data_IF_103267787770
#
_entry.id   IF_103267787770
#
_cell.length_a   1.000
_cell.length_b   1.000
_cell.length_c   1.000
_cell.angle_alpha   90.00
_cell.angle_beta   90.00
_cell.angle_gamma   90.00
#
_symmetry.space_group_name_H-M   'P 1'
#
loop_
_entity.id
_entity.type
_entity.pdbx_description
1 polymer ?
#
# COMPACT_ATOMS: atom_id res chain seq x y z
N UNK A 1 -50.98 -6.59 16.78
CA UNK A 1 -50.67 -5.62 15.65
C UNK A 1 -49.15 -5.51 14.81
N UNK A 2 -48.55 -6.56 16.12
CA UNK A 2 -46.83 -6.34 15.32
C UNK A 2 -46.80 -7.31 14.78
N UNK A 3 -47.66 -8.37 14.35
CA UNK A 3 -47.01 -9.26 13.42
C UNK A 3 -47.40 -9.31 11.76
N UNK A 4 -47.87 -8.42 11.14
CA UNK A 4 -47.98 -8.12 9.60
C UNK A 4 -47.02 -7.34 9.33
N UNK A 5 -46.45 -6.42 9.87
CA UNK A 5 -44.90 -5.97 9.67
C UNK A 5 -43.52 -5.97 9.07
N UNK A 6 -43.82 -7.23 10.06
CA UNK A 6 -42.35 -7.84 9.76
C UNK A 6 -42.74 -9.09 9.13
N UNK A 7 -43.38 -9.77 8.85
CA UNK A 7 -43.86 -10.82 7.54
C UNK A 7 -43.77 -9.99 6.48
N UNK A 8 -43.97 -9.12 6.07
CA UNK A 8 -44.14 -8.29 5.12
C UNK A 8 -42.43 -7.96 4.52
N UNK A 9 -41.47 -7.75 5.72
CA UNK A 9 -39.98 -7.01 5.94
C UNK A 9 -39.43 -8.64 5.31
N UNK A 10 -39.69 -9.83 5.74
CA UNK A 10 -39.03 -10.92 5.57
C UNK A 10 -39.78 -11.69 3.95
N UNK A 11 -40.75 -11.11 3.57
CA UNK A 11 -41.05 -11.61 2.45
C UNK A 11 -40.29 -11.24 1.33
N UNK A 12 -40.13 -9.69 1.38
CA UNK A 12 -39.53 -8.78 0.23
C UNK A 12 -37.98 -8.93 0.08
N UNK A 13 -37.33 -9.39 1.55
CA UNK A 13 -35.79 -9.42 1.33
C UNK A 13 -36.03 -11.05 0.80
N UNK A 14 -36.40 -11.91 0.75
CA UNK A 14 -36.79 -13.11 0.02
C UNK A 14 -36.37 -13.31 -1.12
N UNK A 15 -37.45 -12.01 -1.56
CA UNK A 15 -38.02 -11.95 -3.28
C UNK A 15 -36.65 -11.57 -3.58
N UNK A 16 -35.67 -10.75 -3.32
CA UNK A 16 -35.06 -9.89 -3.20
C UNK A 16 -33.52 -10.54 -3.44
N UNK A 17 -33.53 -11.60 -2.53
CA UNK A 17 -32.39 -12.84 -2.83
C UNK A 17 -32.56 -13.98 -3.51
N UNK A 18 -33.75 -14.09 -4.22
CA UNK A 18 -33.96 -14.84 -5.41
C UNK A 18 -34.35 -14.04 -6.02
N UNK A 19 -34.47 -12.88 -6.46
CA UNK A 19 -34.20 -12.13 -8.03
C UNK A 19 -32.68 -11.74 -8.09
N UNK A 20 -32.01 -11.81 -7.16
CA UNK A 20 -30.42 -11.39 -7.01
C UNK A 20 -29.79 -12.75 -7.81
N UNK A 21 -29.41 -14.07 -7.17
CA UNK A 21 -29.64 -15.40 -7.50
C UNK A 21 -29.47 -15.85 -8.85
N UNK A 22 -30.72 -15.28 -9.04
CA UNK A 22 -31.64 -15.37 -10.60
C UNK A 22 -30.57 -14.47 -11.55
N UNK A 23 -30.08 -13.32 -11.70
CA UNK A 23 -29.15 -12.55 -12.12
C UNK A 23 -27.67 -12.86 -11.98
N UNK A 24 -27.74 -13.11 -11.02
CA UNK A 24 -26.24 -14.54 -11.33
C UNK A 24 -25.67 -15.22 -11.68
N UNK A 25 -27.02 -16.21 -12.07
CA UNK A 25 -26.94 -17.05 -12.82
C UNK A 25 -27.26 -16.73 -14.54
N UNK A 26 -27.74 -15.55 -14.58
CA UNK A 26 -28.04 -15.21 -15.70
C UNK A 26 -26.48 -14.47 -16.18
N UNK A 27 -25.96 -14.01 -15.30
CA UNK A 27 -24.74 -13.33 -15.74
C UNK A 27 -23.39 -14.17 -16.19
N UNK A 28 -23.58 -15.20 -14.79
CA UNK A 28 -22.84 -16.77 -15.12
C UNK A 28 -22.85 -17.32 -16.47
N UNK A 29 -24.06 -17.50 -17.16
CA UNK A 29 -23.98 -18.34 -18.19
C UNK A 29 -23.57 -17.36 -19.85
N UNK A 30 -24.00 -16.07 -19.99
CA UNK A 30 -23.44 -15.52 -20.90
C UNK A 30 -22.04 -15.03 -20.64
N UNK A 31 -21.95 -15.00 -19.36
CA UNK A 31 -20.02 -14.88 -19.56
C UNK A 31 -19.07 -16.44 -19.80
N UNK A 32 -19.54 -17.48 -19.35
CA UNK A 32 -18.71 -18.71 -20.16
C UNK A 32 -18.73 -18.65 -21.48
N UNK A 33 -19.52 -18.31 -22.44
CA UNK A 33 -19.39 -18.75 -23.75
C UNK A 33 -18.62 -17.80 -24.42
N UNK A 34 -18.06 -16.50 -23.92
CA UNK A 34 -17.64 -15.67 -24.73
C UNK A 34 -15.67 -15.63 -24.58
N UNK A 35 -15.58 -16.54 -23.51
CA UNK A 35 -13.47 -16.66 -23.45
C UNK A 35 -13.32 -18.16 -23.20
N UNK A 36 -13.07 -18.51 -24.37
CA UNK A 36 -12.30 -20.01 -24.84
C UNK A 36 -10.96 -20.01 -24.22
N UNK A 37 -10.86 -21.27 -22.68
CA UNK A 37 -10.17 -21.17 -22.00
C UNK A 37 -8.65 -21.14 -23.10
N UNK A 38 -7.81 -19.72 -22.69
CA UNK A 38 -6.61 -20.18 -23.44
C UNK A 38 -5.53 -20.99 -22.75
N UNK A 39 -5.42 -21.94 -22.26
CA UNK A 39 -4.49 -22.35 -21.80
C UNK A 39 -2.97 -21.81 -22.03
N UNK A 40 -2.18 -20.58 -20.88
CA UNK A 40 -0.47 -20.05 -21.53
C UNK A 40 -0.28 -21.52 -21.19
N UNK A 41 0.89 -21.85 -22.68
CA UNK A 41 2.17 -22.57 -21.90
C UNK A 41 2.71 -22.02 -21.31
N UNK A 42 3.16 -22.94 -20.12
CA UNK A 42 4.21 -21.93 -19.01
C UNK A 42 5.43 -21.99 -19.71
N UNK A 43 6.28 -21.26 -20.11
CA UNK A 43 7.73 -21.31 -20.78
C UNK A 43 8.51 -20.79 -19.61
N UNK A 44 8.91 -21.82 -19.03
CA UNK A 44 10.52 -21.67 -18.63
C UNK A 44 11.39 -20.86 -19.45
N UNK A 45 11.44 -20.06 -18.28
CA UNK A 45 12.69 -18.95 -18.87
C UNK A 45 12.51 -17.60 -18.45
N UNK A 46 12.81 -17.41 -17.11
CA UNK A 46 12.94 -16.66 -16.60
C UNK A 46 13.59 -15.01 -17.33
N UNK A 47 12.77 -14.68 -18.04
CA UNK A 47 13.20 -13.04 -18.67
C UNK A 47 13.82 -12.12 -17.65
N UNK A 48 15.12 -12.34 -17.48
CA UNK A 48 16.07 -11.47 -16.63
C UNK A 48 15.85 -9.99 -17.70
N UNK A 49 15.17 -9.34 -16.91
CA UNK A 49 15.00 -7.83 -17.66
C UNK A 49 16.53 -6.99 -17.32
N UNK A 50 16.85 -7.26 -18.33
CA UNK A 50 18.12 -5.72 -18.04
C UNK A 50 18.05 -4.56 -17.99
N UNK A 51 18.02 -3.88 -17.33
CA UNK A 51 17.60 -2.69 -16.89
C UNK A 51 18.76 -2.04 -18.03
N UNK A 52 18.58 -1.93 -18.75
CA UNK A 52 19.57 -0.64 -19.89
C UNK A 52 19.05 0.62 -19.39
N UNK A 53 19.97 1.28 -18.64
CA UNK A 53 20.31 2.81 -17.89
C UNK A 53 19.32 3.56 -19.59
N UNK A 54 18.10 4.04 -19.18
CA UNK A 54 17.55 5.45 -19.95
C UNK A 54 17.75 6.06 -19.23
N UNK A 55 18.48 6.56 -18.63
CA UNK A 55 19.14 7.89 -18.13
C UNK A 55 19.87 8.97 -19.29
N UNK A 56 19.28 9.16 -20.24
CA UNK A 56 19.88 10.14 -21.09
C UNK A 56 19.03 10.41 -22.31
N UNK A 57 18.39 12.09 -22.55
CA UNK A 57 18.33 12.66 -23.26
C UNK A 57 17.09 13.47 -23.36
N UNK A 58 16.79 14.70 -23.04
CA UNK A 58 15.89 15.63 -23.29
C UNK A 58 15.19 15.67 -25.32
N UNK A 59 14.35 15.25 -25.04
CA UNK A 59 13.94 15.36 -26.48
C UNK A 59 12.36 14.98 -26.43
N UNK A 60 11.25 15.98 -26.64
CA UNK A 60 10.04 15.97 -26.97
C UNK A 60 9.80 15.01 -27.93
N UNK A 61 8.64 13.69 -26.67
CA UNK A 61 8.02 13.30 -27.81
C UNK A 61 6.33 13.47 -27.10
N UNK A 62 5.66 14.28 -27.43
CA UNK A 62 4.33 14.66 -27.00
C UNK A 62 2.99 13.02 -27.60
N UNK A 63 3.02 12.78 -26.84
CA UNK A 63 2.13 11.57 -26.39
C UNK A 63 1.32 11.99 -25.23
N UNK A 64 0.15 12.30 -25.91
CA UNK A 64 -0.92 12.61 -24.93
C UNK A 64 -1.74 11.49 -24.79
N UNK A 65 -1.01 10.58 -23.44
CA UNK A 65 -1.59 9.68 -22.73
C UNK A 65 -2.13 10.43 -21.61
N UNK A 66 -3.29 10.48 -20.96
CA UNK A 66 -4.21 10.78 -19.94
C UNK A 66 -3.42 10.05 -18.96
N UNK A 67 -1.74 10.20 -18.47
CA UNK A 67 -1.50 9.61 -17.27
C UNK A 67 -2.99 9.71 -15.87
N UNK A 68 -3.59 9.24 -15.56
CA UNK A 68 -4.27 9.17 -14.57
C UNK A 68 -2.77 9.18 -13.29
N UNK A 69 -2.67 10.49 -13.38
CA UNK A 69 -1.89 10.67 -12.04
C UNK A 69 -2.10 9.64 -10.67
N UNK A 70 -2.17 8.81 -10.52
CA UNK A 70 -2.20 7.72 -9.37
C UNK A 70 -1.76 8.86 -8.27
N UNK A 71 -2.70 8.83 -7.16
CA UNK A 71 -2.72 9.91 -6.11
C UNK A 71 -1.82 9.02 -4.47
N UNK A 72 -1.43 7.42 -4.84
CA UNK A 72 -0.45 6.97 -4.08
C UNK A 72 0.25 6.21 -5.04
N UNK A 73 1.61 6.47 -4.88
CA UNK A 73 2.36 5.45 -6.00
C UNK A 73 3.60 5.01 -4.75
N UNK A 74 4.05 3.94 -4.55
CA UNK A 74 5.21 3.05 -3.72
C UNK A 74 6.31 2.54 -4.59
N UNK A 75 7.39 2.55 -4.90
CA UNK A 75 8.39 1.61 -5.09
C UNK A 75 8.99 1.60 -3.60
N UNK A 76 9.68 0.32 -3.57
CA UNK A 76 10.39 -0.24 -2.65
C UNK A 76 11.41 -1.30 -3.47
N UNK A 77 12.74 -1.83 -3.16
CA UNK A 77 13.48 -2.28 -4.11
C UNK A 77 14.65 -2.97 -2.72
N UNK A 78 14.57 -4.03 -2.36
CA UNK A 78 15.45 -4.92 -1.12
C UNK A 78 15.43 -6.44 -1.39
N UNK A 79 15.53 -7.09 -0.37
CA UNK A 79 15.85 -8.26 0.07
C UNK A 79 14.17 -8.91 0.51
N UNK A 80 14.02 -10.19 0.10
CA UNK A 80 13.10 -10.87 0.65
C UNK A 80 13.22 -11.44 1.94
N UNK A 81 12.82 -10.94 3.00
CA UNK A 81 12.87 -11.20 4.24
C UNK A 81 11.54 -12.29 5.29
N UNK A 82 11.13 -12.67 4.42
CA UNK A 82 10.11 -13.68 4.82
C UNK A 82 9.17 -14.44 3.93
N UNK A 83 9.29 -15.82 4.07
CA UNK A 83 8.44 -16.61 3.34
C UNK A 83 6.65 -16.09 3.26
N UNK A 84 6.28 -16.14 2.07
CA UNK A 84 4.46 -15.97 2.02
C UNK A 84 3.53 -16.29 3.01
N UNK A 85 2.88 -16.08 3.67
CA UNK A 85 1.91 -16.08 4.47
C UNK A 85 0.82 -15.92 4.05
N UNK A 86 -0.05 -16.70 3.68
CA UNK A 86 -2.20 -16.34 3.19
C UNK A 86 -2.57 -15.39 4.17
N UNK A 87 -3.28 -14.57 3.57
CA UNK A 87 -4.10 -13.69 4.02
C UNK A 87 -5.68 -13.82 4.28
N UNK A 88 -6.12 -13.95 2.42
CA UNK A 88 -6.90 -13.13 2.32
C UNK A 88 -7.62 -14.22 0.78
N UNK A 89 -8.62 -14.35 0.62
CA UNK A 89 -9.16 -14.55 -1.59
C UNK A 89 -10.04 -13.61 -1.34
N UNK A 90 -10.12 -13.08 -2.52
CA UNK A 90 -10.97 -12.45 -3.17
C UNK A 90 -11.41 -12.64 -4.63
N UNK A 91 -12.51 -13.32 -4.88
CA UNK A 91 -12.97 -13.64 -6.09
C UNK A 91 -11.83 -15.06 -6.74
N UNK A 92 -11.68 -15.77 -5.96
CA UNK A 92 -10.72 -16.88 -6.55
C UNK A 92 -9.22 -16.17 -6.48
N UNK A 93 -8.66 -15.67 -5.87
CA UNK A 93 -7.37 -14.85 -6.18
C UNK A 93 -6.89 -14.85 -4.68
N UNK A 94 -6.43 -15.54 -4.94
CA UNK A 94 -5.35 -15.23 -3.30
C UNK A 94 -4.25 -14.01 -3.19
N UNK A 95 -4.53 -13.65 -1.63
CA UNK A 95 -3.44 -12.39 -1.44
C UNK A 95 -2.65 -13.08 -0.12
N UNK A 96 -1.57 -12.71 -0.34
CA UNK A 96 -0.44 -13.23 0.36
C UNK A 96 0.24 -11.91 1.23
N UNK A 97 0.70 -12.18 2.34
CA UNK A 97 2.04 -11.27 2.92
C UNK A 97 3.52 -11.83 2.74
N UNK A 98 4.28 -10.75 2.83
CA UNK A 98 5.69 -10.81 3.24
C UNK A 98 6.31 -9.96 3.53
N UNK A 99 7.51 -9.84 3.43
CA UNK A 99 8.60 -8.64 4.07
C UNK A 99 9.74 -8.54 3.01
N UNK A 100 9.52 -7.15 3.11
CA UNK A 100 11.24 -7.00 2.20
C UNK A 100 12.02 -5.78 2.86
N UNK A 101 13.22 -6.28 3.12
CA UNK A 101 14.36 -5.39 3.92
C UNK A 101 14.51 -4.46 2.97
N UNK A 102 14.56 -3.52 2.88
CA UNK A 102 14.50 -2.20 2.62
C UNK A 102 16.70 -1.47 3.23
N UNK A 103 17.39 -1.42 2.53
CA UNK A 103 18.39 -0.71 3.21
C UNK A 103 18.13 1.31 3.51
N UNK A 104 18.39 1.94 4.20
CA UNK A 104 18.60 3.08 4.11
C UNK A 104 20.36 3.47 3.82
N UNK A 105 19.98 4.39 3.45
CA UNK A 105 21.73 5.18 3.58
C UNK A 105 22.59 5.06 4.56
N UNK A 106 22.01 5.17 5.87
CA UNK A 106 22.76 5.50 6.90
C UNK A 106 22.67 3.91 7.83
N UNK A 107 23.19 2.81 6.84
CA UNK A 107 23.03 1.14 7.12
C UNK A 107 22.11 0.68 8.17
N UNK A 108 21.32 1.58 8.47
CA UNK A 108 20.20 0.84 8.63
C UNK A 108 18.99 0.21 8.50
N UNK A 109 17.90 -0.71 8.06
CA UNK A 109 17.39 -1.77 7.43
C UNK A 109 15.85 -0.97 7.82
N UNK A 110 14.78 -1.15 6.94
CA UNK A 110 13.66 -0.97 6.95
C UNK A 110 12.97 -2.27 6.52
N UNK A 111 12.16 -2.95 7.68
CA UNK A 111 11.50 -4.50 7.29
C UNK A 111 9.89 -4.19 7.05
N UNK A 112 9.91 -3.90 5.75
CA UNK A 112 8.46 -3.50 5.11
C UNK A 112 7.29 -4.63 4.58
N UNK A 113 6.01 -4.65 4.93
CA UNK A 113 5.18 -5.44 4.75
C UNK A 113 4.57 -5.21 3.58
N UNK A 114 4.60 -6.46 2.44
CA UNK A 114 4.35 -6.67 1.31
C UNK A 114 2.83 -7.08 1.36
N UNK A 115 1.91 -6.75 0.66
CA UNK A 115 0.40 -7.46 -0.02
C UNK A 115 0.61 -7.84 -1.20
N UNK A 116 0.55 -9.25 -1.63
CA UNK A 116 0.96 -9.56 -2.85
C UNK A 116 -0.14 -10.65 -3.44
N UNK A 117 -0.41 -10.31 -4.75
CA UNK A 117 -1.10 -11.42 -5.29
C UNK A 117 -0.61 -12.57 -5.65
N UNK A 118 -1.15 -13.69 -5.36
CA UNK A 118 -0.72 -14.98 -6.53
C UNK A 118 -0.23 -15.14 -7.95
N UNK A 119 -0.84 -14.10 -8.68
CA UNK A 119 -1.24 -14.12 -10.38
C UNK A 119 0.17 -13.01 -10.77
N UNK A 120 0.86 -12.42 -9.29
CA UNK A 120 1.94 -11.46 -9.81
C UNK A 120 3.49 -12.53 -9.50
N UNK A 121 3.25 -13.66 -8.31
CA UNK A 121 4.58 -14.19 -8.81
C UNK A 121 3.82 -15.67 -8.09
N UNK A 122 4.62 -17.01 -8.35
CA UNK A 122 4.44 -18.10 -7.77
C UNK A 122 4.78 -18.48 -6.06
N UNK A 123 3.55 -18.10 -5.55
CA UNK A 123 3.82 -18.20 -3.79
C UNK A 123 4.05 -19.61 -3.24
N UNK A 124 4.21 -20.88 -4.03
CA UNK A 124 4.87 -22.15 -3.30
C UNK A 124 6.17 -21.64 -3.41
N UNK A 125 7.13 -20.88 -3.94
CA UNK A 125 8.30 -21.16 -3.70
C UNK A 125 8.72 -19.98 -3.18
N UNK A 126 10.16 -20.59 -2.60
CA UNK A 126 10.94 -19.62 -1.51
C UNK A 126 12.03 -18.34 -1.90
N UNK A 127 11.58 -17.66 -1.76
CA UNK A 127 12.68 -16.30 -2.60
C UNK A 127 12.91 -15.82 -1.76
N UNK A 128 13.11 -15.98 -0.13
CA UNK A 128 13.92 -15.62 0.52
C UNK A 128 15.46 -15.63 0.57
N UNK A 129 16.02 -14.22 0.57
CA UNK A 129 17.18 -14.05 0.27
C UNK A 129 17.33 -13.56 -1.39
N UNK A 130 16.15 -13.80 -2.01
CA UNK A 130 16.26 -12.54 -3.84
C UNK A 130 15.87 -10.88 -3.72
N UNK A 131 16.35 -10.77 -4.42
CA UNK A 131 16.32 -9.35 -4.49
C UNK A 131 15.32 -8.91 -5.22
N UNK A 132 14.28 -8.19 -5.14
CA UNK A 132 13.17 -7.90 -6.02
C UNK A 132 13.05 -6.27 -5.39
N UNK A 133 12.29 -5.75 -6.95
CA UNK A 133 11.79 -4.23 -7.13
C UNK A 133 9.82 -4.35 -6.88
N UNK A 134 9.68 -4.04 -5.74
CA UNK A 134 7.86 -4.04 -5.53
C UNK A 134 7.46 -2.63 -6.12
N UNK A 135 6.39 -2.35 -7.16
CA UNK A 135 6.16 -1.39 -7.48
C UNK A 135 4.44 -1.34 -7.16
N UNK A 136 3.36 -0.24 -6.49
CA UNK A 136 2.05 -0.49 -6.00
C UNK A 136 1.84 0.61 -4.97
N UNK A 137 1.13 0.67 -4.30
CA UNK A 137 0.13 1.13 -3.47
C UNK A 137 0.48 1.27 -1.90
N UNK A 138 0.74 2.18 -1.15
CA UNK A 138 0.77 2.30 0.43
C UNK A 138 -0.48 1.64 1.31
N UNK A 139 -0.56 1.03 1.36
CA UNK A 139 -2.34 0.83 1.63
C UNK A 139 -2.33 0.56 3.22
N UNK A 140 -3.56 1.29 3.78
CA UNK A 140 -4.20 1.19 5.30
C UNK A 140 -5.65 0.03 5.40
N UNK A 141 -5.62 -0.77 6.51
CA UNK A 141 -6.54 -1.07 7.04
C UNK A 141 -6.81 -1.24 8.75
N UNK A 142 -8.22 -1.30 8.88
CA UNK A 142 -8.06 -1.70 10.57
C UNK A 142 -8.35 -2.94 10.62
N UNK A 143 -7.67 -3.53 11.49
CA UNK A 143 -7.79 -4.97 11.87
C UNK A 143 -8.46 -5.09 12.97
N UNK A 144 -9.32 -5.29 13.35
CA UNK A 144 -10.64 -5.17 14.59
C UNK A 144 -9.31 -6.92 15.30
N UNK A 145 -9.04 -6.48 16.51
CA UNK A 145 -8.44 -6.85 17.56
C UNK A 145 -9.69 -6.67 18.72
N UNK A 146 -9.61 -7.92 19.49
CA UNK A 146 -11.02 -8.14 20.48
C UNK A 146 -11.44 -6.64 21.37
N UNK A 147 -10.78 -5.58 21.06
CA UNK A 147 -10.67 -4.79 22.59
C UNK A 147 -10.15 -3.23 21.83
N UNK A 148 -9.61 -3.57 20.29
CA UNK A 148 -9.08 -2.02 19.68
C UNK A 148 -9.05 -2.45 18.14
N UNK A 149 -9.46 -0.91 16.99
CA UNK A 149 -8.94 -1.47 16.07
C UNK A 149 -7.80 -0.94 15.98
N UNK A 150 -7.10 -1.82 15.37
CA UNK A 150 -5.35 -1.47 14.86
C UNK A 150 -5.49 -0.85 13.57
N UNK A 151 -4.70 0.28 13.06
CA UNK A 151 -4.06 0.29 11.98
C UNK A 151 -3.29 -0.32 11.38
N UNK A 152 -3.40 -1.11 10.24
CA UNK A 152 -2.46 -2.13 9.59
C UNK A 152 -1.95 -1.21 8.44
N UNK A 153 -0.99 -1.26 7.93
CA UNK A 153 -0.21 -0.51 6.76
C UNK A 153 0.97 -1.41 5.56
N UNK A 154 0.61 -1.28 4.57
CA UNK A 154 1.15 -2.40 3.75
C UNK A 154 1.48 -2.29 2.44
N UNK A 155 2.35 -2.33 1.54
CA UNK A 155 2.54 -2.22 0.32
C UNK A 155 2.03 -2.86 -0.55
N UNK A 156 0.76 -2.53 -1.27
CA UNK A 156 -0.10 -3.58 -2.10
C UNK A 156 1.07 -3.55 -3.29
N UNK A 157 1.09 -4.45 -3.84
CA UNK A 157 2.22 -4.89 -5.02
C UNK A 157 0.87 -4.86 -6.72
N UNK A 158 1.24 -4.04 -7.49
CA UNK A 158 0.58 -4.24 -8.50
C UNK A 158 1.85 -4.77 -9.25
N UNK A 159 3.18 -4.90 -9.20
CA UNK A 159 4.21 -4.67 -10.24
C UNK A 159 5.29 -5.53 -9.73
N UNK A 160 6.22 -6.94 -9.84
CA UNK A 160 7.13 -7.45 -9.11
C UNK A 160 8.16 -7.99 -10.26
N UNK A 161 9.44 -7.41 -9.84
CA UNK A 161 10.21 -7.72 -10.51
C UNK A 161 11.92 -8.22 -10.18
N UNK A 162 12.40 -9.38 -10.21
CA UNK A 162 13.43 -9.80 -9.32
C UNK A 162 14.98 -8.74 -10.51
N UNK A 163 16.47 -8.79 -8.91
CA UNK A 163 17.35 -7.97 -9.88
C UNK A 163 18.78 -9.08 -9.63
N UNK A 164 19.57 -9.08 -10.40
CA UNK A 164 20.36 -10.17 -10.03
C UNK A 164 20.85 -10.13 -9.11
N UNK A 165 21.38 -8.80 -8.95
CA UNK A 165 22.93 -8.53 -8.06
C UNK A 165 21.90 -7.41 -7.31
N UNK A 166 23.01 -6.56 -6.07
CA UNK A 166 22.71 -5.62 -5.04
C UNK A 166 23.63 -5.12 -6.03
N UNK A 167 25.29 -5.15 -6.89
CA UNK A 167 25.12 -4.02 -7.50
C UNK A 167 24.80 -3.17 -8.50
N UNK A 168 23.90 -3.89 -9.09
CA UNK A 168 22.30 -3.41 -9.93
C UNK A 168 21.92 -2.44 -8.95
N UNK A 169 21.72 -1.84 -7.52
CA UNK A 169 21.01 -0.81 -6.91
C UNK A 169 22.10 -0.04 -6.53
N UNK A 170 23.14 0.09 -6.65
CA UNK A 170 24.20 1.46 -6.60
C UNK A 170 23.58 2.38 -7.54
N UNK A 171 23.60 3.61 -6.47
CA UNK A 171 22.66 5.04 -7.35
C UNK A 171 20.97 5.00 -7.75
N UNK A 172 20.66 3.68 -7.33
CA UNK A 172 19.13 3.76 -7.32
C UNK A 172 18.42 4.19 -6.04
N UNK A 173 17.14 4.55 -6.44
CA UNK A 173 16.46 4.69 -5.25
C UNK A 173 15.74 3.62 -5.43
N UNK A 174 16.18 3.15 -3.79
CA UNK A 174 15.33 1.72 -3.25
C UNK A 174 14.19 2.03 -2.54
N UNK A 175 13.34 3.23 -2.51
CA UNK A 175 12.79 3.35 -1.90
C UNK A 175 12.04 4.69 -1.71
N UNK A 176 10.88 4.84 -2.33
CA UNK A 176 10.20 6.21 -3.08
C UNK A 176 8.91 5.81 -3.14
N UNK A 177 8.35 7.18 -2.41
CA UNK A 177 6.77 7.35 -2.45
C UNK A 177 5.94 8.40 -2.72
N UNK A 178 4.91 8.70 -3.61
CA UNK A 178 4.37 9.88 -3.60
C UNK A 178 2.86 10.00 -3.08
N UNK A 179 2.35 10.73 -2.41
CA UNK A 179 0.97 10.23 -2.16
C UNK A 179 0.56 11.74 -2.16
N UNK A 180 -0.43 11.57 -2.91
CA UNK A 180 -1.79 12.87 -3.23
C UNK A 180 -3.05 12.58 -2.25
N UNK A 181 -3.07 13.83 -1.34
CA UNK A 181 -3.91 13.80 -0.20
C UNK A 181 -4.71 14.97 0.37
N UNK A 182 -5.36 14.38 1.45
CA UNK A 182 -5.79 15.32 2.45
C UNK A 182 -5.20 15.64 4.15
N UNK A 183 -4.74 16.64 5.03
CA UNK A 183 -4.92 16.35 5.95
C UNK A 183 -6.09 16.17 6.78
N UNK A 184 -5.80 14.86 6.97
CA UNK A 184 -7.66 14.39 8.43
C UNK A 184 -7.14 15.03 9.78
N UNK A 185 -6.43 15.24 10.09
CA UNK A 185 -6.04 15.52 11.57
C UNK A 185 -5.35 16.89 11.49
N UNK A 186 -5.21 17.46 12.93
CA UNK A 186 -4.27 18.61 13.08
C UNK A 186 -2.96 18.27 13.13
N UNK A 187 -1.83 18.45 12.17
CA UNK A 187 -0.77 18.18 12.68
C UNK A 187 0.16 18.46 14.47
N UNK A 188 0.82 17.24 14.47
CA UNK A 188 1.06 17.32 15.83
C UNK A 188 2.73 17.82 15.77
N UNK A 189 3.04 19.39 16.16
CA UNK A 189 4.35 19.43 16.18
C UNK A 189 5.05 19.51 17.49
N UNK A 190 6.38 19.32 17.32
CA UNK A 190 7.12 18.96 18.31
C UNK A 190 8.61 19.20 18.62
N UNK A 191 9.32 18.92 19.55
CA UNK A 191 10.96 18.87 19.54
C UNK A 191 11.52 17.83 20.29
N UNK A 192 12.03 16.89 19.62
CA UNK A 192 12.93 15.98 20.08
C UNK A 192 13.54 16.71 21.29
N UNK A 193 14.33 15.53 22.12
CA UNK A 193 15.21 16.06 23.37
C UNK A 193 16.12 16.66 22.82
N UNK A 194 16.47 15.75 21.83
CA UNK A 194 17.81 16.49 20.83
C UNK A 194 17.87 18.11 19.81
N UNK A 195 16.65 18.41 19.85
CA UNK A 195 16.23 19.76 19.23
C UNK A 195 15.89 19.58 18.15
N UNK A 196 15.86 18.58 17.62
CA UNK A 196 15.05 18.09 16.18
C UNK A 196 13.64 18.43 16.30
N UNK A 197 13.10 19.25 15.20
CA UNK A 197 11.97 19.62 15.19
C UNK A 197 11.25 18.72 14.02
N UNK A 198 10.11 17.64 14.37
CA UNK A 198 9.10 17.22 13.73
C UNK A 198 7.78 17.15 13.77
N UNK A 199 6.82 16.90 12.94
CA UNK A 199 5.51 17.04 12.83
C UNK A 199 5.14 15.80 12.20
N UNK A 200 4.36 15.34 12.92
CA UNK A 200 3.16 14.22 12.61
C UNK A 200 2.33 14.37 11.92
N UNK A 201 1.62 13.88 11.26
CA UNK A 201 0.64 13.58 9.92
C UNK A 201 0.05 12.80 10.22
N UNK A 202 -1.06 13.01 9.59
CA UNK A 202 -1.97 11.55 8.98
C UNK A 202 -3.13 12.39 7.71
N UNK A 203 -2.38 11.71 6.63
CA UNK A 203 -2.88 11.84 5.69
C UNK A 203 -3.97 11.08 4.94
N UNK A 204 -4.98 11.53 4.81
CA UNK A 204 -6.10 11.07 3.74
C UNK A 204 -5.73 10.46 2.53
N UNK A 205 -5.74 9.43 1.97
CA UNK A 205 -5.59 9.65 0.40
C UNK A 205 -6.53 8.51 -0.09
N UNK A 206 -7.17 9.16 -0.90
CA UNK A 206 -8.62 8.68 -1.12
C UNK A 206 -8.27 7.48 -2.30
N UNK A 207 -9.36 5.94 -2.59
CA UNK A 207 -9.29 5.60 -3.55
C UNK A 207 -10.77 5.17 -4.26
N UNK A 208 -10.53 4.75 -5.17
CA UNK A 208 -12.37 4.26 -5.74
C UNK A 208 -13.11 3.86 -4.65
N UNK A 209 -14.41 4.01 -4.92
CA UNK A 209 -15.25 3.47 -4.31
C UNK A 209 -15.76 4.07 -2.84
N UNK A 210 -15.34 5.39 -2.82
CA UNK A 210 -15.51 6.51 -1.44
C UNK A 210 -14.74 6.05 -0.40
N UNK A 211 -13.27 5.18 -0.81
CA UNK A 211 -13.04 4.48 0.64
C UNK A 211 -11.63 5.58 0.59
N UNK A 212 -10.55 5.55 1.77
CA UNK A 212 -9.77 6.29 1.94
C UNK A 212 -8.86 5.11 2.92
N UNK A 213 -7.30 5.17 2.64
CA UNK A 213 -6.08 4.93 2.89
C UNK A 213 -5.86 5.90 3.68
N UNK A 214 -5.48 5.72 5.30
CA UNK A 214 -4.83 6.47 6.14
C UNK A 214 -4.28 6.83 6.79
N UNK A 215 -2.81 7.67 6.08
CA UNK A 215 -0.83 7.02 5.88
C UNK A 215 -0.68 7.91 7.07
N UNK A 216 0.10 7.35 8.04
CA UNK A 216 1.04 8.44 8.50
C UNK A 216 1.89 9.16 8.35
N UNK A 217 2.53 10.12 8.24
CA UNK A 217 3.54 10.48 7.79
C UNK A 217 4.19 11.52 8.92
N UNK A 218 5.82 12.04 8.92
CA UNK A 218 6.39 12.46 9.67
C UNK A 218 7.42 13.37 8.21
N UNK A 219 7.05 14.57 9.09
CA UNK A 219 8.01 15.78 8.38
C UNK A 219 9.13 16.05 9.36
N UNK A 220 10.31 16.78 8.95
CA UNK A 220 11.61 17.67 9.86
C UNK A 220 11.99 18.14 9.36
N UNK A 221 12.51 19.25 10.71
CA UNK A 221 13.55 20.48 10.53
C UNK A 221 12.20 21.36 9.58
N UNK A 222 12.91 22.15 8.54
CA UNK A 222 11.77 22.68 7.75
C UNK A 222 10.62 22.35 6.94
N UNK A 223 10.04 21.11 6.69
CA UNK A 223 9.50 20.69 6.46
C UNK A 223 8.27 20.41 7.51
N UNK A 224 8.60 20.15 8.67
CA UNK A 224 8.08 20.10 10.07
C UNK A 224 7.66 21.36 10.50
N UNK A 225 8.32 22.56 10.49
CA UNK A 225 7.51 24.11 10.46
C UNK A 225 6.50 24.31 9.44
N UNK A 226 6.57 23.90 8.34
CA UNK A 226 5.61 24.15 6.89
C UNK A 226 4.17 23.41 7.81
N UNK A 227 4.49 21.98 7.51
CA UNK A 227 3.42 21.06 8.27
C UNK A 227 2.43 21.76 9.33
N UNK A 228 3.21 22.12 10.27
CA UNK A 228 2.56 22.70 11.72
C UNK A 228 1.85 23.74 11.08
N UNK A 229 1.63 24.60 10.24
CA UNK A 229 0.34 25.31 9.50
C UNK A 229 -0.61 25.17 9.05
N UNK A 230 -1.10 23.97 8.75
CA UNK A 230 -1.92 22.97 8.15
C UNK A 230 -3.06 22.96 8.81
N UNK A 231 -3.88 23.39 8.37
CA UNK A 231 -5.60 22.53 8.85
C UNK A 231 -5.58 21.60 8.16
N UNK A 232 -7.01 21.28 8.83
CA UNK A 232 -7.31 19.68 8.19
C UNK A 232 -8.65 20.39 7.41
N UNK A 233 -8.06 19.16 6.17
CA UNK A 233 -8.87 19.27 5.14
C UNK A 233 -7.67 20.19 4.13
N UNK A 234 -6.75 20.58 4.30
CA UNK A 234 -5.48 20.95 3.25
C UNK A 234 -4.82 19.93 2.24
N UNK A 235 -5.13 20.22 0.73
CA UNK A 235 -4.54 19.41 -0.24
C UNK A 235 -3.11 19.24 -0.43
N UNK A 236 -2.54 18.18 -0.03
CA UNK A 236 -0.97 18.33 -0.18
C UNK A 236 -1.28 17.22 -0.79
N UNK A 237 0.52 17.09 -1.80
CA UNK A 237 1.42 16.29 -2.58
C UNK A 237 2.87 16.17 -1.32
N UNK A 238 3.20 14.40 -1.07
CA UNK A 238 4.34 14.08 -0.25
C UNK A 238 4.98 13.55 -1.48
N UNK A 239 6.31 13.48 -1.63
CA UNK A 239 7.19 12.75 -1.99
C UNK A 239 7.83 12.71 -0.21
N UNK A 240 8.42 11.08 -0.31
CA UNK A 240 8.84 10.49 1.05
C UNK A 240 9.95 9.11 0.62
N UNK A 241 9.90 8.16 1.63
CA UNK A 241 10.31 7.06 1.93
C UNK A 241 9.19 6.33 2.70
N UNK A 242 9.01 5.12 2.63
CA UNK A 242 7.80 4.38 3.87
C UNK A 242 9.42 3.87 4.78
N UNK A 243 9.23 3.95 6.10
CA UNK A 243 10.06 3.56 6.84
C UNK A 243 9.39 2.69 7.98
N UNK A 244 10.02 1.78 8.88
CA UNK A 244 9.67 1.21 9.96
C UNK A 244 10.26 2.09 11.21
N UNK A 245 9.66 1.74 12.12
CA UNK A 245 9.54 2.18 13.60
C UNK A 245 9.60 1.49 14.58
N UNK A 246 10.43 0.44 15.60
CA UNK A 246 10.28 -0.47 16.45
C UNK A 246 10.13 1.06 17.57
N UNK A 247 8.79 0.75 18.57
CA UNK A 247 8.67 1.28 19.87
C UNK A 247 7.99 0.36 21.15
N UNK A 248 7.96 0.58 21.92
CA UNK A 248 7.56 -0.42 23.34
C UNK A 248 6.42 0.09 23.47
N UNK A 249 5.43 -0.52 23.79
CA UNK A 249 4.11 0.07 24.09
C UNK A 249 3.69 -0.67 25.56
N UNK A 250 3.47 0.35 26.53
CA UNK A 250 3.39 -0.22 27.64
C UNK A 250 1.72 -0.86 27.64
N UNK A 251 1.26 -1.71 28.40
CA UNK A 251 0.09 -2.99 27.94
C UNK A 251 -0.56 -2.59 29.66
N UNK A 252 0.53 -2.59 30.25
CA UNK A 252 0.23 -2.20 32.00
C UNK A 252 1.55 -1.74 32.95
N UNK A 253 1.41 -1.68 33.89
CA UNK A 253 2.48 -1.27 34.75
C UNK A 253 3.60 -2.31 34.71
N UNK A 254 3.52 -3.27 34.65
CA UNK A 254 4.40 -4.24 34.75
C UNK A 254 4.58 -5.03 33.12
N UNK A 255 3.53 -4.57 32.28
CA UNK A 255 4.28 -5.54 31.05
C UNK A 255 4.22 -4.40 29.75
N UNK A 256 5.55 -4.78 28.90
CA UNK A 256 5.41 -4.19 27.94
C UNK A 256 5.56 -5.04 26.17
N UNK A 257 5.09 -4.42 25.36
CA UNK A 257 5.44 -5.25 24.08
C UNK A 257 6.08 -4.14 23.08
N UNK A 258 6.83 -5.18 22.29
CA UNK A 258 7.25 -4.01 21.38
C UNK A 258 6.76 -4.19 20.15
N UNK A 259 6.61 -3.23 19.47
CA UNK A 259 5.83 -3.20 18.27
C UNK A 259 6.84 -2.25 17.43
N UNK A 260 6.23 -2.44 16.04
CA UNK A 260 6.91 -1.94 14.79
C UNK A 260 5.43 -0.61 14.17
N UNK A 261 5.60 0.38 13.85
CA UNK A 261 4.98 1.26 13.25
C UNK A 261 5.81 1.77 11.78
N UNK A 262 4.79 1.85 11.06
CA UNK A 262 5.22 2.33 9.73
C UNK A 262 4.33 3.31 9.40
N UNK A 263 5.68 4.25 8.73
CA UNK A 263 5.15 5.91 8.18
C UNK A 263 6.01 6.17 7.09
N UNK A 264 5.43 7.77 6.42
CA UNK A 264 6.13 8.04 5.48
C UNK A 264 7.02 8.99 6.22
N UNK A 265 8.59 8.83 5.57
CA UNK A 265 9.20 9.89 6.28
C UNK A 265 9.23 10.89 4.88
N UNK A 266 9.19 12.34 5.20
CA UNK A 266 8.70 12.96 4.55
C UNK A 266 9.68 13.88 3.85
N UNK A 267 10.12 13.92 2.08
CA UNK A 267 11.54 14.22 2.12
C UNK A 267 11.05 15.88 1.73
N UNK A 268 9.74 15.99 0.53
CA UNK A 268 9.20 17.36 0.10
C UNK A 268 7.91 16.83 0.47
N UNK A 269 7.19 18.84 0.80
CA UNK A 269 6.00 18.71 0.94
C UNK A 269 5.34 19.75 0.65
N UNK A 270 3.93 19.81 -0.41
CA UNK A 270 3.52 21.20 -0.98
C UNK A 270 2.40 20.98 -0.53
N UNK A 271 1.92 22.78 -0.68
CA UNK A 271 0.12 22.54 -0.16
C UNK A 271 -0.01 22.46 -2.02
N UNK A 272 -1.02 22.21 -2.24
CA UNK A 272 -2.26 22.43 -3.50
C UNK A 272 -2.93 23.67 -2.98
N UNK A 273 -2.67 24.81 -3.87
CA UNK A 273 -3.66 25.97 -3.58
C UNK A 273 -5.35 25.40 -4.35
N UNK A 274 -6.09 25.71 -3.90
CA UNK A 274 -7.53 25.49 -4.73
C UNK A 274 -7.84 26.84 -5.48
#
# INVERSE_FOLDING_TARGET
>A
LYNVATYIVYHIFWILQAFLSIFIGICRSNFLEKFPHRSYPFKEGHKVLKIKNTYQRKGELHFMSDKIIENNQVTIMGQVASTFEFSHEVFGEGFYTMEVLVKRLSNSEDRIPVMISERLIDVTQDYVGEYIIVQGQFRSYNRHEEQKNRLVLSVFAREVSFVESDEDMDGVKTNSIFLDGYICKSPVYRKTPLGREIADLLLAVNRPYGKSDYIPCICWGRNARFASSFEVGAHVHILGRVQSREYIKKLSDTETEKRTAYEVSVSKLECQEE
#
